data_IF_073685903264
#
_entry.id   IF_073685903264
#
_cell.length_a   1.000
_cell.length_b   1.000
_cell.length_c   1.000
_cell.angle_alpha   90.00
_cell.angle_beta   90.00
_cell.angle_gamma   90.00
#
_symmetry.space_group_name_H-M   'P 1'
#
loop_
_entity.id
_entity.type
_entity.pdbx_description
1 polymer ?
#
# COMPACT_ATOMS: atom_id res chain seq x y z
N UNK A 1 6.86 -15.52 -5.76
CA UNK A 1 6.30 -14.26 -4.36
C UNK A 1 6.60 -13.55 -4.86
N UNK A 2 5.97 -12.77 -5.25
CA UNK A 2 6.48 -11.09 -5.46
C UNK A 2 6.35 -10.30 -3.70
N UNK A 3 7.27 -9.74 -3.35
CA UNK A 3 7.23 -9.28 -2.04
C UNK A 3 6.76 -8.12 -1.86
N UNK A 4 5.19 -7.90 -1.71
CA UNK A 4 4.88 -6.68 -1.31
C UNK A 4 5.62 -5.58 -0.44
N UNK A 5 5.98 -4.58 -0.93
CA UNK A 5 6.78 -3.21 -0.40
C UNK A 5 6.79 -2.32 -0.09
N UNK A 6 5.24 -1.94 -0.89
CA UNK A 6 4.31 -0.68 -0.35
C UNK A 6 3.35 -0.98 -0.11
N UNK A 7 1.97 0.00 0.05
CA UNK A 7 0.95 -0.17 0.39
C UNK A 7 0.05 1.17 -0.03
N UNK A 8 -1.06 1.46 -0.43
CA UNK A 8 -1.85 2.28 -0.32
C UNK A 8 -3.19 2.78 0.56
N UNK A 9 -3.12 3.42 0.91
CA UNK A 9 -4.31 3.88 1.60
C UNK A 9 -5.12 5.39 1.27
N UNK A 10 -6.60 4.94 1.11
CA UNK A 10 -6.81 6.12 0.30
C UNK A 10 -7.31 7.30 1.54
N UNK A 11 -6.61 8.63 0.85
CA UNK A 11 -6.98 9.93 1.96
C UNK A 11 -5.03 10.29 2.46
N UNK A 12 -5.16 11.29 3.27
CA UNK A 12 -4.25 11.57 3.92
C UNK A 12 -4.15 11.03 5.38
N UNK A 13 -2.73 10.06 5.50
CA UNK A 13 -2.56 9.05 6.68
C UNK A 13 -1.38 9.96 7.63
N UNK A 14 -1.33 9.76 8.52
CA UNK A 14 -0.13 10.17 9.27
C UNK A 14 0.95 9.11 9.90
N UNK A 15 1.28 8.34 9.18
CA UNK A 15 2.66 7.24 9.34
C UNK A 15 3.78 7.78 9.52
N UNK A 16 4.93 7.59 10.61
CA UNK A 16 5.82 8.29 10.28
C UNK A 16 7.10 7.02 10.30
N UNK A 17 8.24 7.74 9.28
CA UNK A 17 9.35 6.62 8.91
C UNK A 17 9.95 5.99 10.13
N UNK A 18 10.18 5.22 10.16
CA UNK A 18 10.90 4.44 11.52
C UNK A 18 10.40 3.52 12.30
N UNK A 19 8.39 3.90 12.00
CA UNK A 19 7.71 3.27 12.94
C UNK A 19 7.26 1.66 12.13
N UNK A 20 7.26 0.99 13.78
CA UNK A 20 7.16 -0.70 13.59
C UNK A 20 5.78 -0.38 13.77
N UNK A 21 4.96 -1.20 12.30
CA UNK A 21 3.63 -1.46 12.47
C UNK A 21 3.40 -2.81 12.03
N UNK A 22 2.03 -3.65 12.50
CA UNK A 22 1.83 -4.92 12.42
C UNK A 22 0.57 -4.90 10.83
N UNK A 23 1.27 -5.77 10.07
CA UNK A 23 1.15 -6.55 8.89
C UNK A 23 -0.39 -7.48 9.12
N UNK A 24 -1.57 -6.85 8.63
CA UNK A 24 -2.65 -7.96 8.58
C UNK A 24 -3.42 -7.99 7.42
N UNK A 25 -3.56 -9.35 7.02
CA UNK A 25 -4.33 -9.66 5.92
C UNK A 25 -5.25 -10.45 5.96
N UNK A 26 -6.49 -10.02 5.77
CA UNK A 26 -7.86 -10.71 5.85
C UNK A 26 -7.91 -10.58 7.49
N UNK A 27 -8.16 -11.55 8.47
CA UNK A 27 -7.92 -11.74 9.81
C UNK A 27 -6.62 -12.30 10.89
N UNK A 28 -5.51 -12.44 9.16
CA UNK A 28 -4.61 -12.63 9.91
C UNK A 28 -3.13 -11.84 9.87
N UNK A 29 -2.34 -11.82 11.24
CA UNK A 29 -1.39 -10.97 11.27
C UNK A 29 -0.10 -11.95 10.56
N UNK A 30 0.47 -11.18 9.32
CA UNK A 30 1.82 -11.55 8.82
C UNK A 30 2.48 -11.10 9.35
N UNK A 31 3.27 -10.29 9.81
CA UNK A 31 3.86 -10.07 10.60
C UNK A 31 4.10 -8.65 11.11
N UNK A 32 5.61 -8.10 11.24
CA UNK A 32 6.14 -6.53 11.51
C UNK A 32 6.14 -6.08 10.26
N UNK A 33 6.57 -5.44 9.97
CA UNK A 33 6.92 -4.23 9.12
C UNK A 33 7.73 -3.03 9.77
N UNK A 34 8.97 -2.42 9.21
CA UNK A 34 9.67 -0.94 9.66
C UNK A 34 8.89 -0.06 8.29
N UNK A 35 8.70 0.73 8.27
CA UNK A 35 8.30 2.11 7.56
C UNK A 35 9.67 2.47 7.13
N UNK A 36 9.48 2.97 5.85
CA UNK A 36 10.91 3.24 5.24
C UNK A 36 10.21 4.50 4.21
N UNK A 37 8.97 4.92 3.62
CA UNK A 37 8.95 5.79 3.49
C UNK A 37 7.65 6.21 3.24
N UNK A 38 6.64 7.26 3.28
CA UNK A 38 5.40 8.18 3.60
C UNK A 38 5.22 9.25 1.97
N UNK A 39 4.13 9.35 1.33
CA UNK A 39 4.47 9.83 0.17
C UNK A 39 2.77 10.45 -0.08
N UNK A 40 2.24 11.38 -0.49
CA UNK A 40 1.31 11.45 -0.86
C UNK A 40 1.15 11.24 -2.91
N UNK A 41 0.36 10.90 -3.42
CA UNK A 41 -0.03 10.59 -4.45
C UNK A 41 -1.53 10.57 -4.89
N UNK A 42 -1.63 11.34 -6.25
CA UNK A 42 -2.70 10.80 -7.19
C UNK A 42 -3.29 9.20 -7.42
N UNK A 43 -4.34 9.13 -7.54
CA UNK A 43 -4.22 7.80 -8.85
C UNK A 43 -4.28 7.90 -10.12
N UNK A 44 -4.10 8.83 -10.59
CA UNK A 44 -3.72 9.02 -12.05
C UNK A 44 -2.14 8.88 -12.09
N UNK A 45 -1.41 9.26 -11.09
CA UNK A 45 0.02 9.07 -10.99
C UNK A 45 0.60 8.03 -10.52
N UNK A 46 -0.46 6.90 -10.30
CA UNK A 46 0.18 5.47 -9.66
C UNK A 46 0.49 4.85 -11.49
N UNK A 47 1.91 4.29 -11.50
CA UNK A 47 2.64 4.06 -12.53
C UNK A 47 2.74 2.50 -12.40
N UNK A 48 3.42 1.88 -13.05
CA UNK A 48 4.00 0.21 -13.05
C UNK A 48 4.63 -0.08 -12.09
N UNK A 49 5.52 1.03 -11.51
CA UNK A 49 6.45 0.80 -10.30
C UNK A 49 5.39 0.30 -9.02
N UNK A 50 4.73 1.26 -9.26
CA UNK A 50 3.88 1.22 -7.92
C UNK A 50 2.66 0.24 -7.90
N UNK A 51 2.19 -0.54 -8.62
CA UNK A 51 1.79 -1.62 -8.73
C UNK A 51 2.66 -2.89 -8.48
N UNK A 52 3.47 -2.99 -9.21
CA UNK A 52 4.91 -3.55 -8.35
C UNK A 52 5.13 -3.93 -6.82
N UNK A 53 5.05 -2.39 -6.53
CA UNK A 53 5.58 -2.16 -5.76
C UNK A 53 4.32 -2.94 -4.51
N UNK A 54 2.90 -2.83 -4.88
CA UNK A 54 1.79 -3.33 -4.25
C UNK A 54 1.59 -4.75 -3.92
N UNK A 55 2.14 -5.22 -5.08
CA UNK A 55 2.84 -7.00 -5.44
C UNK A 55 1.87 -7.49 -6.27
N UNK A 56 1.60 -6.39 -7.31
CA UNK A 56 0.25 -6.27 -7.95
C UNK A 56 1.35 -6.35 -9.75
N UNK A 57 0.50 -7.15 -10.93
CA UNK A 57 0.78 -7.07 -12.45
C UNK A 57 0.42 -5.99 -13.08
N UNK A 58 -0.83 -5.49 -12.97
CA UNK A 58 -1.68 -4.75 -13.61
C UNK A 58 -2.43 -3.89 -12.63
N UNK A 59 -2.63 -2.72 -12.99
CA UNK A 59 -2.66 -1.43 -12.21
C UNK A 59 -4.61 -1.50 -12.51
N UNK A 60 -4.67 -2.28 -13.14
CA UNK A 60 -6.53 -2.97 -13.24
C UNK A 60 -6.92 -3.80 -11.85
N UNK A 61 -5.80 -4.83 -11.32
CA UNK A 61 -6.11 -5.28 -10.26
C UNK A 61 -5.76 -4.91 -9.27
N UNK A 62 -4.79 -3.86 -9.56
CA UNK A 62 -4.93 -2.70 -7.72
C UNK A 62 -5.83 -1.87 -7.73
N UNK A 63 -6.63 -1.48 -9.10
CA UNK A 63 -8.13 -0.62 -8.81
C UNK A 63 -9.07 -1.53 -8.62
N UNK A 64 -9.85 -3.07 -8.65
CA UNK A 64 -10.26 -3.23 -7.92
C UNK A 64 -10.02 -4.12 -6.51
N UNK A 65 -8.69 -4.25 -6.23
CA UNK A 65 -8.45 -4.31 -4.65
C UNK A 65 -9.23 -3.17 -4.33
N UNK A 66 -7.91 -2.70 -4.59
CA UNK A 66 -8.70 -1.12 -3.85
C UNK A 66 -10.11 -0.52 -3.69
N UNK A 67 -10.70 -0.61 -4.55
CA UNK A 67 -12.21 -0.57 -4.48
C UNK A 67 -13.27 -1.61 -3.39
N UNK A 68 -12.30 -2.74 -3.55
CA UNK A 68 -13.40 -3.56 -2.78
C UNK A 68 -12.79 -3.32 -1.26
N UNK A 69 -12.14 -2.24 -0.97
CA UNK A 69 -12.17 -1.49 0.53
C UNK A 69 -12.41 -0.55 1.04
N UNK A 70 -12.34 0.18 -0.33
CA UNK A 70 -12.17 1.57 0.08
C UNK A 70 -13.58 1.80 -0.51
N UNK A 71 -14.49 1.43 -1.72
CA UNK A 71 -15.18 2.08 -2.53
C UNK A 71 -14.74 2.41 -3.41
N UNK A 72 -15.66 3.40 -4.53
CA UNK A 72 -15.30 4.69 -5.87
C UNK A 72 -14.37 4.96 -5.10
N UNK A 73 -13.54 5.31 -6.11
CA UNK A 73 -12.65 6.68 -6.51
C UNK A 73 -12.06 6.97 -7.30
N UNK A 74 -11.53 8.42 -7.84
CA UNK A 74 -11.27 9.06 -9.13
C UNK A 74 -10.02 8.73 -9.45
N UNK A 75 -9.95 9.85 -10.64
CA UNK A 75 -8.56 9.81 -10.91
C UNK A 75 -7.44 11.11 -10.19
N UNK A 76 -8.13 12.17 -9.50
CA UNK A 76 -7.73 12.96 -8.82
C UNK A 76 -7.40 12.61 -7.18
N UNK A 77 -8.02 11.56 -6.97
CA UNK A 77 -8.32 10.92 -5.26
C UNK A 77 -6.95 10.88 -4.79
N UNK A 78 -6.66 11.38 -3.56
CA UNK A 78 -5.28 11.60 -3.20
C UNK A 78 -5.25 9.66 -2.35
N UNK A 79 -3.93 9.48 -2.58
CA UNK A 79 -3.72 7.82 -1.51
C UNK A 79 -2.03 8.43 -0.96
N UNK A 80 -2.23 7.86 0.63
CA UNK A 80 -1.02 7.47 1.10
C UNK A 80 -0.42 6.38 1.02
N UNK A 81 0.80 6.38 0.09
CA UNK A 81 1.77 5.59 -0.01
C UNK A 81 2.81 5.30 0.73
N UNK A 82 2.92 3.78 1.70
CA UNK A 82 3.71 3.66 2.61
C UNK A 82 4.51 2.58 2.35
N UNK A 83 6.10 2.97 1.76
CA UNK A 83 6.84 1.91 1.76
C UNK A 83 7.32 1.43 3.17
N UNK A 84 7.56 0.05 3.13
CA UNK A 84 8.47 -0.66 4.07
C UNK A 84 8.86 -1.46 3.74
N UNK A 85 9.43 -2.53 5.13
CA UNK A 85 10.47 -3.36 5.28
C UNK A 85 9.74 -4.55 6.16
N UNK A 86 9.39 -5.66 5.69
CA UNK A 86 9.34 -6.97 6.65
C UNK A 86 10.69 -7.08 7.81
N UNK A 87 10.31 -7.09 9.04
CA UNK A 87 11.36 -7.03 10.12
C UNK A 87 11.33 -8.71 10.77
N UNK A 88 9.64 -9.58 10.75
CA UNK A 88 10.21 -10.80 10.80
C UNK A 88 8.98 -11.24 10.17
N UNK A 89 9.17 -12.56 9.67
CA UNK A 89 7.94 -13.39 8.59
C UNK A 89 7.39 -14.16 10.07
N UNK A 90 6.29 -14.24 10.23
CA UNK A 90 5.62 -15.62 11.16
C UNK A 90 5.85 -16.03 10.68
#
# INVERSE_FOLDING_TARGET
KGKKTSTLRLGIKDYRVGEIVKVVAGDEEIGLAMIKGVRFVQWKDIGKKDVMNEGMKRKKDLMRELRSIYGDFDEDSIFTQISFKMLKKG
#
